data_IF_568440262335
#
_entry.id   IF_568440262335
#
_cell.length_a   1.000
_cell.length_b   1.000
_cell.length_c   1.000
_cell.angle_alpha   90.00
_cell.angle_beta   90.00
_cell.angle_gamma   90.00
#
_symmetry.space_group_name_H-M   'P 1'
#
loop_
_entity.id
_entity.type
_entity.pdbx_description
1 polymer ?
#
# COMPACT_ATOMS: atom_id res chain seq x y z
N UNK A 1 -4.13 19.14 10.52
CA UNK A 1 -4.52 18.01 9.99
C UNK A 1 -3.66 17.50 10.84
N UNK A 2 -4.27 16.61 11.47
CA UNK A 2 -3.73 15.21 12.56
C UNK A 2 -2.76 14.62 12.15
N UNK A 3 -2.19 14.27 12.80
CA UNK A 3 -0.47 13.22 12.25
C UNK A 3 -1.22 11.97 11.59
N UNK A 4 -2.24 11.04 12.58
CA UNK A 4 -2.89 9.92 12.04
C UNK A 4 -3.71 10.46 10.19
N UNK A 5 -4.08 11.26 10.27
CA UNK A 5 -4.68 11.83 9.04
C UNK A 5 -3.88 11.78 7.87
N UNK A 6 -2.47 12.37 8.24
CA UNK A 6 -0.82 12.00 7.69
C UNK A 6 -0.86 11.17 6.90
N UNK A 7 -0.81 9.98 8.44
CA UNK A 7 -0.31 8.79 7.81
C UNK A 7 -1.16 7.95 7.44
N UNK A 8 -2.60 8.40 7.10
CA UNK A 8 -3.27 7.48 6.37
C UNK A 8 -3.06 7.98 4.76
N UNK A 9 -3.32 9.19 4.66
CA UNK A 9 -3.20 9.83 3.52
C UNK A 9 -1.88 9.07 3.13
N UNK A 10 -0.64 8.78 3.31
CA UNK A 10 0.89 8.51 3.53
C UNK A 10 0.10 7.07 2.82
N UNK A 11 -0.58 5.99 3.68
CA UNK A 11 -0.63 4.65 3.30
C UNK A 11 -1.25 4.80 2.06
N UNK A 12 -2.43 5.31 1.78
CA UNK A 12 -3.68 5.38 0.85
C UNK A 12 -2.47 5.68 -0.41
N UNK A 13 -1.77 6.61 -0.06
CA UNK A 13 -0.60 6.98 -1.69
C UNK A 13 0.41 6.04 -1.91
N UNK A 14 0.63 5.16 -1.00
CA UNK A 14 1.35 3.57 -1.22
C UNK A 14 0.84 2.72 -1.51
N UNK A 15 -0.40 2.32 -1.05
CA UNK A 15 -1.40 1.39 -1.69
C UNK A 15 -1.78 1.89 -3.42
N UNK A 16 -2.07 3.17 -3.41
CA UNK A 16 -1.79 3.11 -4.61
C UNK A 16 -0.93 3.25 -6.17
N UNK A 17 0.41 3.30 -5.20
CA UNK A 17 1.55 3.09 -6.22
C UNK A 17 1.97 1.43 -6.07
N UNK A 18 1.62 0.92 -4.86
CA UNK A 18 1.72 -0.50 -5.00
C UNK A 18 0.52 -1.59 -5.70
N UNK A 19 -0.20 -0.68 -6.02
CA UNK A 19 -1.75 -1.18 -6.96
C UNK A 19 -1.09 -1.37 -8.17
N UNK A 20 -0.12 -0.34 -8.59
CA UNK A 20 0.05 -0.05 -10.09
C UNK A 20 1.42 -0.69 -10.23
N UNK A 21 2.01 -0.59 -9.85
CA UNK A 21 3.61 -2.04 -9.15
C UNK A 21 2.81 -3.15 -9.21
N UNK A 22 1.95 -3.85 -9.04
CA UNK A 22 1.38 -5.19 -8.66
C UNK A 22 0.54 -5.18 -10.05
N UNK A 23 0.31 -4.44 -10.87
CA UNK A 23 -0.35 -4.53 -12.12
C UNK A 23 0.65 -4.90 -13.38
N UNK A 24 1.81 -4.60 -13.02
CA UNK A 24 2.86 -4.13 -13.79
C UNK A 24 3.80 -5.54 -13.51
N UNK A 25 3.98 -6.43 -12.76
CA UNK A 25 4.08 -7.45 -12.40
C UNK A 25 3.20 -9.00 -12.90
N UNK A 26 2.28 -8.17 -12.71
CA UNK A 26 1.08 -9.68 -13.20
C UNK A 26 0.75 -9.42 -14.87
N UNK A 27 1.37 -8.64 -15.15
CA UNK A 27 1.27 -8.29 -17.14
C UNK A 27 2.43 -8.78 -17.16
N UNK A 28 3.65 -8.26 -16.65
CA UNK A 28 5.31 -8.52 -17.26
C UNK A 28 5.86 -9.32 -16.77
N UNK A 29 5.52 -10.59 -15.48
CA UNK A 29 6.17 -11.41 -15.03
C UNK A 29 6.08 -12.74 -15.84
N UNK A 30 7.49 -13.32 -15.99
CA UNK A 30 7.67 -14.73 -17.20
C UNK A 30 8.81 -15.61 -16.37
N UNK A 31 8.15 -17.05 -16.47
CA UNK A 31 9.11 -18.63 -16.24
C UNK A 31 8.06 -19.30 -15.74
N UNK A 32 8.60 -19.97 -15.49
CA UNK A 32 8.20 -21.86 -15.33
C UNK A 32 6.90 -21.54 -14.55
N UNK A 33 6.93 -20.62 -13.48
CA UNK A 33 5.65 -20.36 -12.30
C UNK A 33 4.87 -19.33 -12.42
N UNK A 34 5.05 -19.01 -14.08
CA UNK A 34 4.33 -18.10 -14.37
C UNK A 34 2.74 -17.96 -14.15
N UNK A 35 1.87 -18.59 -14.18
CA UNK A 35 0.67 -18.83 -13.90
C UNK A 35 0.07 -19.01 -12.39
N UNK A 36 0.81 -19.09 -11.31
CA UNK A 36 0.47 -19.02 -9.95
C UNK A 36 1.15 -17.71 -9.41
N UNK A 37 2.53 -17.26 -9.95
CA UNK A 37 2.62 -15.85 -9.57
C UNK A 37 1.74 -14.78 -10.35
N UNK A 38 1.43 -15.23 -11.23
CA UNK A 38 0.28 -14.20 -11.89
C UNK A 38 -0.85 -14.11 -11.52
N UNK A 39 -1.26 -15.01 -10.65
CA UNK A 39 -2.71 -15.20 -10.28
C UNK A 39 -2.53 -14.28 -8.52
N UNK A 40 -1.41 -14.60 -8.32
CA UNK A 40 -1.10 -14.04 -6.90
C UNK A 40 -0.73 -12.79 -6.97
N UNK A 41 -0.33 -12.12 -7.86
CA UNK A 41 0.01 -10.45 -8.20
C UNK A 41 -1.47 -9.88 -8.44
N UNK A 42 -2.73 -10.82 -9.13
CA UNK A 42 -4.30 -10.15 -8.85
C UNK A 42 -4.58 -10.04 -7.85
N UNK A 43 -4.73 -11.13 -6.94
CA UNK A 43 -4.87 -11.14 -5.51
C UNK A 43 -4.50 -9.61 -4.64
N UNK A 44 -3.39 -9.71 -5.00
CA UNK A 44 -2.06 -8.68 -4.27
C UNK A 44 -2.22 -7.00 -4.76
N UNK A 45 -2.75 -7.15 -6.26
CA UNK A 45 -2.79 -5.96 -6.71
C UNK A 45 -4.78 -5.31 -6.01
N UNK A 46 -5.25 -6.09 -5.67
CA UNK A 46 -7.09 -5.93 -4.92
C UNK A 46 -6.81 -5.40 -3.66
N UNK A 47 -5.72 -6.37 -3.23
CA UNK A 47 -6.11 -5.79 -1.41
C UNK A 47 -5.08 -4.72 -1.80
N UNK A 48 -4.50 -3.99 -2.43
CA UNK A 48 -3.86 -2.65 -2.73
C UNK A 48 -4.95 -1.45 -3.20
N UNK A 49 -6.37 -2.04 -4.07
CA UNK A 49 -7.24 -1.22 -4.27
C UNK A 49 -8.06 -0.94 -3.06
N UNK A 50 -8.41 -2.12 -2.11
CA UNK A 50 -9.40 -2.38 -0.82
C UNK A 50 -8.42 -1.41 0.43
N UNK A 51 -6.94 -1.56 0.05
CA UNK A 51 -6.21 -0.23 1.32
C UNK A 51 -6.36 0.78 1.00
N UNK A 52 -6.28 1.39 -0.98
CA UNK A 52 -6.38 2.47 -1.10
C UNK A 52 -7.37 3.29 -0.38
N UNK A 53 -8.66 2.83 -0.75
CA UNK A 53 -10.20 3.35 -0.02
C UNK A 53 -10.17 2.79 1.29
N UNK A 54 -10.03 2.25 2.33
CA UNK A 54 -9.92 1.81 3.49
C UNK A 54 -9.41 3.46 4.06
N UNK A 55 -7.93 3.56 3.95
CA UNK A 55 -7.17 4.72 4.48
C UNK A 55 -7.54 6.08 4.18
N UNK A 56 -8.59 6.37 2.68
CA UNK A 56 -9.05 7.21 2.20
C UNK A 56 -10.13 7.66 3.11
N UNK A 57 -11.37 6.42 3.23
CA UNK A 57 -12.08 6.56 3.79
C UNK A 57 -12.20 6.74 5.70
N UNK A 58 -11.35 6.19 6.23
CA UNK A 58 -11.08 6.51 7.20
C UNK A 58 -9.91 8.11 7.53
N UNK A 59 -9.48 8.26 7.14
CA UNK A 59 -8.99 9.54 6.82
C UNK A 59 -10.05 11.07 7.04
N UNK A 60 -11.55 10.98 6.07
CA UNK A 60 -12.45 10.98 5.86
C UNK A 60 -13.11 11.13 7.30
N UNK A 61 -13.50 10.51 7.97
CA UNK A 61 -14.07 10.44 9.01
C UNK A 61 -13.83 10.61 10.10
N UNK A 62 -12.02 11.19 10.30
CA UNK A 62 -11.85 12.08 11.09
C UNK A 62 -11.57 13.02 10.98
N UNK A 63 -12.18 13.90 9.93
CA UNK A 63 -12.33 15.18 9.67
C UNK A 63 -11.11 15.27 8.58
N UNK A 64 -10.70 14.20 8.08
CA UNK A 64 -9.42 14.48 6.79
C UNK A 64 -9.74 14.32 5.60
N UNK A 65 -9.23 14.89 4.46
CA UNK A 65 -9.32 14.50 3.45
C UNK A 65 -8.57 13.50 2.23
N UNK A 66 -9.21 12.68 1.83
CA UNK A 66 -8.63 11.64 0.43
C UNK A 66 -7.77 12.64 -0.61
N UNK A 67 -6.75 11.61 -0.30
CA UNK A 67 -5.74 12.19 -1.58
C UNK A 67 -6.12 11.78 -3.15
N UNK A 68 -6.87 13.05 -3.99
CA UNK A 68 -7.48 12.56 -5.13
C UNK A 68 -6.14 13.24 -6.50
N UNK A 69 -5.23 14.00 -6.45
CA UNK A 69 -4.90 14.22 -6.94
C UNK A 69 -3.33 13.44 -7.42
N UNK A 70 -2.97 12.83 -8.57
CA UNK A 70 -1.83 12.34 -9.13
C UNK A 70 -1.09 12.82 -8.49
N UNK A 71 -0.94 14.36 -8.62
CA UNK A 71 1.18 14.91 -8.21
C UNK A 71 1.01 14.39 -6.92
N UNK A 72 0.18 14.49 -6.20
CA UNK A 72 0.07 14.65 -4.65
C UNK A 72 0.29 13.36 -3.99
N UNK A 73 -0.56 12.03 -4.71
CA UNK A 73 -0.34 10.77 -5.08
C UNK A 73 1.41 10.37 -5.09
N UNK A 74 1.83 10.56 -6.05
CA UNK A 74 3.59 10.72 -6.55
C UNK A 74 4.16 11.03 -5.26
N UNK A 75 4.42 12.18 -4.48
CA UNK A 75 4.87 12.32 -3.81
C UNK A 75 4.83 11.59 -2.34
N UNK A 76 3.82 11.69 -2.13
CA UNK A 76 3.41 11.21 -0.41
C UNK A 76 3.97 9.33 -0.89
N UNK A 77 4.13 8.55 -1.94
CA UNK A 77 4.25 7.51 -2.03
C UNK A 77 6.12 7.15 -2.79
N UNK A 78 6.44 8.55 -2.44
CA UNK A 78 8.08 8.16 -3.12
C UNK A 78 8.91 7.43 -2.33
N UNK A 79 8.59 7.12 -0.71
CA UNK A 79 9.21 5.75 -0.09
C UNK A 79 8.53 4.32 -0.20
N UNK A 80 7.70 3.75 -1.24
CA UNK A 80 7.38 2.71 -1.14
C UNK A 80 7.96 2.24 -2.19
N UNK A 81 8.23 0.63 -2.35
CA UNK A 81 9.21 0.13 -2.88
C UNK A 81 8.76 -0.30 -4.11
N UNK A 82 9.09 0.39 -5.27
CA UNK A 82 8.02 0.44 -6.69
C UNK A 82 9.40 0.04 -7.76
N UNK A 83 9.55 -0.91 -8.64
CA UNK A 83 10.01 -1.36 -9.34
C UNK A 83 9.39 -1.43 -10.87
N UNK A 84 10.00 -0.67 -11.62
CA UNK A 84 9.74 -0.52 -13.11
C UNK A 84 10.23 -0.93 -14.55
N UNK A 85 10.26 -2.22 -15.03
CA UNK A 85 10.71 -2.69 -15.75
C UNK A 85 10.05 -3.70 -16.83
N UNK A 86 10.05 -3.55 -18.60
CA UNK A 86 9.95 -4.53 -19.39
C UNK A 86 9.28 -5.50 -19.09
N UNK A 87 9.99 -6.27 -18.06
CA UNK A 87 9.48 -7.51 -17.86
C UNK A 87 10.62 -7.98 -16.10
N UNK A 88 10.02 -9.19 -15.86
CA UNK A 88 10.33 -9.64 -14.44
C UNK A 88 10.33 -11.31 -14.55
N UNK A 89 11.52 -11.89 -13.51
CA UNK A 89 11.54 -13.01 -13.19
C UNK A 89 10.26 -13.42 -12.24
N UNK A 90 9.85 -14.27 -12.30
CA UNK A 90 9.29 -15.19 -10.73
C UNK A 90 10.01 -15.18 -9.47
N UNK A 91 11.35 -15.09 -9.59
CA UNK A 91 11.64 -15.14 -8.14
C UNK A 91 12.19 -13.50 -7.88
N UNK A 92 12.43 -12.67 -8.88
CA UNK A 92 12.36 -11.28 -8.71
C UNK A 92 10.99 -10.80 -8.24
N UNK A 93 9.86 -10.95 -8.52
CA UNK A 93 8.40 -10.26 -8.43
C UNK A 93 7.98 -10.72 -7.11
N UNK A 94 7.94 -12.13 -6.81
CA UNK A 94 7.97 -12.58 -5.05
C UNK A 94 8.84 -11.75 -4.36
N UNK A 95 10.30 -11.79 -4.34
CA UNK A 95 11.14 -10.33 -3.81
C UNK A 95 10.51 -9.14 -3.67
N UNK A 96 10.21 -9.12 -4.69
CA UNK A 96 9.70 -7.07 -4.88
C UNK A 96 8.77 -7.10 -3.96
N UNK A 97 7.36 -8.00 -4.21
CA UNK A 97 6.18 -8.30 -3.44
C UNK A 97 6.27 -8.23 -1.98
N UNK A 98 7.54 -8.92 -1.61
CA UNK A 98 8.00 -9.19 -0.22
C UNK A 98 8.49 -8.27 0.41
N UNK A 99 9.39 -7.28 -0.14
CA UNK A 99 9.69 -5.93 0.36
C UNK A 99 8.67 -5.05 0.44
N UNK A 100 7.57 -5.10 -0.61
CA UNK A 100 6.24 -3.82 -0.47
C UNK A 100 5.85 -4.22 0.85
N UNK A 101 5.16 -5.66 1.37
CA UNK A 101 4.46 -6.08 2.34
C UNK A 101 5.53 -5.86 3.62
N UNK A 102 6.92 -5.79 3.62
CA UNK A 102 8.28 -5.68 4.74
C UNK A 102 7.68 -3.98 5.27
N UNK A 103 7.36 -3.21 3.77
CA UNK A 103 7.39 -1.77 4.12
C UNK A 103 5.86 -0.74 4.52
N UNK A 104 4.67 -1.64 4.13
CA UNK A 104 3.65 -1.80 4.65
C UNK A 104 3.39 -1.40 6.21
N UNK A 105 3.97 -2.61 6.49
CA UNK A 105 4.01 -3.59 7.85
C UNK A 105 4.72 -2.50 8.51
N UNK A 106 5.90 -1.91 8.31
CA UNK A 106 6.98 -1.03 8.85
C UNK A 106 5.54 0.64 8.95
N UNK A 107 5.00 0.69 8.14
CA UNK A 107 3.82 2.33 7.99
C UNK A 107 2.54 1.73 9.13
N UNK A 108 2.17 0.70 8.79
CA UNK A 108 0.97 0.33 9.63
C UNK A 108 1.70 0.59 11.45
N UNK A 109 2.69 -0.03 11.74
CA UNK A 109 2.95 -0.25 12.84
C UNK A 109 3.32 1.56 13.82
N UNK A 110 3.77 2.39 12.58
CA UNK A 110 3.92 3.59 12.88
C UNK A 110 2.57 4.38 13.22
N UNK A 111 1.55 4.18 12.06
CA UNK A 111 -0.19 4.49 12.25
C UNK A 111 -0.37 3.95 13.47
N UNK A 112 -0.12 2.65 14.21
CA UNK A 112 -0.59 2.17 15.56
C UNK A 112 -0.18 2.98 16.50
N UNK A 113 1.17 3.48 16.26
CA UNK A 113 2.04 4.31 17.46
C UNK A 113 1.34 5.70 17.21
N UNK A 114 1.14 6.19 16.35
CA UNK A 114 0.53 7.69 16.12
C UNK A 114 -0.62 7.51 16.93
N UNK A 115 -1.46 6.88 16.23
CA UNK A 115 -3.66 6.84 16.76
C UNK A 115 -3.34 6.33 18.03
N UNK A 116 -2.55 5.57 18.94
CA UNK A 116 -2.46 5.00 20.23
C UNK A 116 -2.33 6.90 21.11
N UNK A 117 -1.13 7.22 20.36
CA UNK A 117 -0.47 8.47 21.26
C UNK A 117 -1.50 10.05 20.97
N UNK A 118 -2.77 9.59 20.09
CA UNK A 118 -3.88 10.49 19.70
C UNK A 118 -5.25 10.11 20.33
N UNK A 119 -5.09 8.86 21.39
CA UNK A 119 -6.31 8.59 21.64
C UNK A 119 -7.41 8.04 20.49
N UNK A 120 -6.75 7.24 19.18
CA UNK A 120 -7.87 7.04 18.12
C UNK A 120 -7.47 5.49 18.32
N UNK A 121 -8.44 4.92 18.77
CA UNK A 121 -8.58 3.55 19.20
C UNK A 121 -9.04 2.69 17.72
N UNK A 122 -9.91 3.42 17.09
CA UNK A 122 -10.28 3.22 15.75
C UNK A 122 -9.53 2.73 14.66
N UNK A 123 -8.17 3.86 14.29
CA UNK A 123 -7.36 3.58 13.62
C UNK A 123 -6.16 2.52 14.15
N UNK A 124 -6.06 2.57 15.51
CA UNK A 124 -4.88 2.00 15.98
C UNK A 124 -5.25 0.47 16.28
N UNK A 125 -6.78 -0.22 15.79
CA UNK A 125 -7.10 -1.75 15.91
C UNK A 125 -7.51 -2.01 14.12
N UNK A 126 -7.17 -0.60 13.03
CA UNK A 126 -7.46 -0.89 11.74
C UNK A 126 -5.72 -1.15 11.76
N UNK A 127 -4.62 -0.58 12.23
CA UNK A 127 -3.24 -0.75 11.99
C UNK A 127 -2.96 -1.79 12.38
N UNK A 128 -3.57 -2.27 13.53
CA UNK A 128 -3.68 -3.96 14.15
C UNK A 128 -3.84 -5.36 12.92
N UNK A 129 -5.05 -4.72 12.45
CA UNK A 129 -5.52 -5.66 11.35
C UNK A 129 -4.48 -6.05 10.24
N UNK A 130 -3.76 -4.99 9.62
CA UNK A 130 -2.61 -5.22 8.58
C UNK A 130 -1.36 -4.91 8.81
N UNK A 131 -0.89 -5.92 10.26
CA UNK A 131 0.67 -6.29 10.46
C UNK A 131 0.52 -7.27 10.45
#
# INVERSE_FOLDING_TARGET
>A
MSKVVKQLNKLQADAHALFIAFHDYHWNVKGLQFAQVHAYTEEAYDEMGELFDDMAERALMIGGKAVTKAKDLIELSKDAPVSVKDSYGVTEVLEDVKKAYEYLVKEFKKLQEIAEAEGDDTTSNIAQDHY
#
